data_IF_902055374060
#
_entry.id   IF_902055374060
#
_cell.length_a   1.000
_cell.length_b   1.000
_cell.length_c   1.000
_cell.angle_alpha   90.00
_cell.angle_beta   90.00
_cell.angle_gamma   90.00
#
_symmetry.space_group_name_H-M   'P 1'
#
loop_
_entity.id
_entity.type
_entity.pdbx_description
1 polymer ?
#
# COMPACT_ATOMS: atom_id res chain seq x y z
N UNK A 1 23.78 -3.70 -8.38
CA UNK A 1 23.33 -2.88 -7.30
C UNK A 1 22.06 -2.42 -7.70
N UNK A 2 21.03 -2.92 -7.08
CA UNK A 2 19.86 -2.66 -7.35
C UNK A 2 19.22 -1.72 -6.40
N UNK A 3 18.68 -0.63 -7.59
CA UNK A 3 18.15 0.75 -7.05
C UNK A 3 16.48 0.71 -7.47
N UNK A 4 15.77 1.04 -6.51
CA UNK A 4 14.10 1.31 -6.33
C UNK A 4 13.77 2.72 -6.82
N UNK A 5 13.76 2.46 -8.11
CA UNK A 5 13.32 4.00 -9.05
C UNK A 5 12.21 4.33 -8.97
N UNK A 6 11.22 3.37 -8.98
CA UNK A 6 10.17 3.75 -8.98
C UNK A 6 9.10 3.06 -8.55
N UNK A 7 7.64 3.86 -7.69
CA UNK A 7 6.52 2.66 -7.23
C UNK A 7 5.26 3.76 -8.18
N UNK A 8 4.60 2.92 -8.71
CA UNK A 8 3.93 3.45 -9.32
C UNK A 8 2.37 2.72 -8.83
N UNK A 9 0.75 3.09 -8.82
CA UNK A 9 -0.11 2.53 -9.38
C UNK A 9 -0.61 2.09 -10.68
N UNK A 10 0.44 2.65 -11.11
CA UNK A 10 0.17 2.70 -13.24
C UNK A 10 1.10 1.46 -13.40
N UNK A 11 1.05 0.31 -13.37
CA UNK A 11 1.69 -0.67 -14.08
C UNK A 11 2.36 -0.35 -15.34
N UNK A 12 1.63 0.43 -16.48
CA UNK A 12 1.92 0.74 -17.69
C UNK A 12 3.34 1.94 -17.75
N UNK A 13 3.10 2.53 -16.57
CA UNK A 13 4.29 3.76 -16.56
C UNK A 13 5.08 2.80 -15.90
N UNK A 14 5.39 2.35 -15.01
CA UNK A 14 6.59 0.99 -14.73
C UNK A 14 6.84 0.78 -15.75
N UNK A 15 5.99 -0.45 -16.86
CA UNK A 15 6.73 -1.15 -18.34
C UNK A 15 7.43 -0.32 -18.97
N UNK A 16 7.03 1.13 -18.98
CA UNK A 16 7.59 2.22 -20.13
C UNK A 16 8.68 2.71 -19.39
N UNK A 17 9.05 3.14 -18.50
CA UNK A 17 10.21 2.77 -17.84
C UNK A 17 11.22 2.00 -17.89
N UNK A 18 10.84 0.27 -17.78
CA UNK A 18 11.61 -0.52 -17.76
C UNK A 18 12.31 -0.93 -18.83
N UNK A 19 11.21 -0.92 -19.93
CA UNK A 19 11.29 -0.85 -21.35
C UNK A 19 12.58 0.20 -21.81
N UNK A 20 12.50 1.22 -21.94
CA UNK A 20 13.54 2.76 -21.84
C UNK A 20 14.92 2.28 -21.12
N UNK A 21 14.66 1.42 -20.16
CA UNK A 21 16.18 1.59 -19.48
C UNK A 21 17.03 0.04 -19.82
N UNK A 22 15.99 -0.80 -20.29
CA UNK A 22 16.60 -2.26 -20.84
C UNK A 22 17.00 -1.47 -22.59
N UNK A 23 16.54 -0.52 -22.94
CA UNK A 23 16.65 -0.29 -24.58
C UNK A 23 18.44 0.04 -24.68
N UNK A 24 19.13 1.03 -23.11
CA UNK A 24 20.14 1.29 -22.89
C UNK A 24 21.30 0.45 -22.49
N UNK A 25 20.41 -1.16 -22.12
CA UNK A 25 21.06 -1.89 -21.73
C UNK A 25 21.36 -2.30 -20.05
N UNK A 26 20.28 -1.62 -19.14
CA UNK A 26 20.08 -1.56 -18.01
C UNK A 26 19.47 -3.06 -17.68
N UNK A 27 19.93 -3.84 -16.58
CA UNK A 27 19.22 -4.88 -16.37
C UNK A 27 18.14 -4.31 -15.21
N UNK A 28 17.23 -4.63 -15.69
CA UNK A 28 15.41 -3.95 -14.84
C UNK A 28 14.27 -5.32 -13.85
N UNK A 29 14.66 -5.09 -12.69
CA UNK A 29 13.65 -6.42 -12.36
C UNK A 29 11.78 -5.30 -11.95
N UNK A 30 10.85 -5.54 -12.18
CA UNK A 30 9.65 -5.11 -11.75
C UNK A 30 8.78 -5.96 -11.08
N UNK A 31 8.22 -6.04 -9.96
CA UNK A 31 7.46 -6.30 -8.95
C UNK A 31 6.40 -5.98 -9.15
N UNK A 32 5.33 -6.48 -8.81
CA UNK A 32 3.83 -6.33 -8.03
C UNK A 32 3.61 -6.69 -6.72
N UNK A 33 3.87 -5.76 -6.19
CA UNK A 33 3.46 -5.17 -4.74
C UNK A 33 2.35 -4.98 -4.21
N UNK A 34 1.53 -4.77 -2.57
CA UNK A 34 0.90 -4.37 -2.08
C UNK A 34 1.44 -3.58 -1.22
N UNK A 35 0.78 -2.05 -0.94
CA UNK A 35 1.27 -1.18 -0.73
C UNK A 35 -0.11 -1.10 0.60
N UNK A 36 0.13 0.45 1.65
CA UNK A 36 -1.30 0.34 2.84
C UNK A 36 -1.04 1.63 3.15
N UNK A 37 -2.26 2.34 3.03
CA UNK A 37 -2.73 3.52 3.88
C UNK A 37 -3.01 3.21 4.83
N UNK A 38 -2.77 4.18 5.97
CA UNK A 38 -3.37 4.54 7.24
C UNK A 38 -4.26 5.44 7.45
N UNK A 39 -6.17 5.52 7.62
CA UNK A 39 -6.52 6.36 7.58
C UNK A 39 -7.24 6.43 9.06
N UNK A 40 -7.19 7.54 10.14
CA UNK A 40 -7.80 7.63 11.03
C UNK A 40 -8.76 8.37 11.22
N UNK A 41 -9.75 7.61 11.58
CA UNK A 41 -11.50 8.19 11.90
C UNK A 41 -11.38 8.21 13.11
N UNK A 42 -12.27 8.78 13.56
CA UNK A 42 -13.27 8.61 15.18
C UNK A 42 -14.31 7.81 15.33
N UNK A 43 -14.88 7.26 16.09
CA UNK A 43 -15.94 6.61 16.58
C UNK A 43 -16.79 6.89 17.96
N UNK A 44 -17.47 7.20 18.44
CA UNK A 44 -18.57 7.51 19.27
C UNK A 44 -19.35 6.20 19.66
N UNK A 45 -19.12 5.66 20.71
CA UNK A 45 -20.25 4.40 21.44
C UNK A 45 -20.91 5.38 22.53
N UNK A 46 -22.24 5.10 22.44
CA UNK A 46 -23.36 5.10 23.30
C UNK A 46 -24.65 4.81 23.14
N UNK A 47 -25.91 5.14 24.13
CA UNK A 47 -27.23 5.30 23.63
C UNK A 47 -27.64 5.63 22.60
N UNK A 48 -28.77 5.68 21.72
CA UNK A 48 -28.95 6.35 20.87
C UNK A 48 -29.51 7.70 21.48
N UNK A 49 -29.93 7.93 22.49
CA UNK A 49 -31.10 9.22 23.40
C UNK A 49 -29.91 9.50 23.50
N UNK A 50 -28.73 9.10 24.49
CA UNK A 50 -27.97 10.26 24.52
C UNK A 50 -26.69 10.92 23.38
N UNK A 51 -26.78 9.76 22.55
CA UNK A 51 -26.09 10.42 21.37
C UNK A 51 -26.70 11.36 20.32
N UNK A 52 -28.19 11.24 20.22
CA UNK A 52 -28.95 12.58 19.66
C UNK A 52 -29.09 13.49 20.59
N UNK A 53 -28.96 13.34 22.06
CA UNK A 53 -28.81 14.29 22.80
C UNK A 53 -27.37 15.57 22.42
N UNK A 54 -26.64 15.01 22.12
CA UNK A 54 -24.96 15.00 21.71
C UNK A 54 -24.92 15.64 20.28
N UNK A 55 -25.75 15.86 19.70
CA UNK A 55 -26.36 16.28 18.03
C UNK A 55 -25.23 14.90 17.21
N UNK A 56 -25.39 13.87 17.87
CA UNK A 56 -24.51 13.05 16.85
C UNK A 56 -26.03 12.49 15.94
N UNK A 57 -25.84 12.37 14.25
CA UNK A 57 -26.67 11.45 13.57
C UNK A 57 -26.16 10.39 14.16
N UNK A 58 -27.70 9.23 13.99
CA UNK A 58 -28.13 8.08 14.08
C UNK A 58 -28.97 7.77 13.45
N UNK A 59 -29.39 8.53 12.30
CA UNK A 59 -30.02 8.27 11.75
C UNK A 59 -30.32 6.50 10.63
N UNK A 60 -29.01 6.24 9.99
CA UNK A 60 -28.67 5.57 9.56
C UNK A 60 -28.91 4.03 10.65
N UNK A 61 -28.53 3.71 11.87
CA UNK A 61 -28.56 2.94 12.51
C UNK A 61 -30.02 2.78 13.35
N UNK A 62 -31.19 3.85 13.13
CA UNK A 62 -32.73 3.80 13.29
C UNK A 62 -32.74 2.73 12.47
N UNK A 63 -32.76 3.42 11.23
CA UNK A 63 -32.87 2.13 9.91
C UNK A 63 -32.48 0.82 9.81
N UNK A 64 -31.23 0.41 10.13
CA UNK A 64 -30.77 -0.81 10.53
C UNK A 64 -31.36 -1.51 11.86
N UNK A 65 -32.08 -0.45 12.41
CA UNK A 65 -32.40 -1.13 13.75
C UNK A 65 -33.98 -1.71 13.99
N UNK A 66 -34.74 -0.83 12.63
CA UNK A 66 -35.85 -1.31 11.93
C UNK A 66 -35.50 -2.62 11.24
N UNK A 67 -34.83 -2.74 10.72
CA UNK A 67 -34.55 -4.04 9.72
C UNK A 67 -33.58 -5.16 10.76
N UNK A 68 -33.30 -4.52 11.46
CA UNK A 68 -32.75 -6.16 12.66
C UNK A 68 -34.21 -6.55 13.88
N UNK A 69 -35.12 -5.63 13.80
CA UNK A 69 -36.11 -6.31 14.60
C UNK A 69 -36.74 -7.09 13.63
N UNK A 70 -36.82 -6.51 12.74
CA UNK A 70 -38.09 -7.71 11.43
C UNK A 70 -36.66 -9.29 11.06
N UNK A 71 -35.80 -9.16 11.32
CA UNK A 71 -35.02 -10.45 11.34
C UNK A 71 -35.00 -11.13 12.81
N UNK A 72 -34.94 -10.03 13.84
CA UNK A 72 -34.69 -11.04 14.71
C UNK A 72 -36.13 -11.87 15.21
N UNK A 73 -37.24 -11.29 14.74
CA UNK A 73 -38.60 -11.78 14.60
C UNK A 73 -38.95 -13.21 13.68
N UNK A 74 -38.30 -13.26 12.65
CA UNK A 74 -38.11 -14.29 11.92
C UNK A 74 -37.45 -15.75 12.14
N UNK A 75 -37.08 -15.68 13.48
CA UNK A 75 -36.01 -16.21 13.76
C UNK A 75 -35.00 -17.31 12.93
N UNK A 76 -34.35 -15.73 12.28
CA UNK A 76 -33.13 -16.28 11.17
C UNK A 76 -31.65 -16.84 12.19
N UNK A 77 -31.69 -18.15 11.55
CA UNK A 77 -30.03 -18.56 12.05
C UNK A 77 -28.91 -17.59 11.67
N UNK A 78 -28.10 -17.36 12.80
CA UNK A 78 -26.55 -16.85 12.09
C UNK A 78 -25.88 -17.22 11.12
N UNK A 79 -26.00 -18.50 10.49
CA UNK A 79 -25.65 -18.52 9.35
C UNK A 79 -26.01 -18.22 8.43
N UNK A 80 -27.52 -18.36 8.20
CA UNK A 80 -28.44 -17.39 7.13
C UNK A 80 -28.41 -16.18 7.30
N UNK A 81 -28.09 -15.14 7.96
CA UNK A 81 -28.01 -13.68 8.16
C UNK A 81 -27.46 -13.00 7.37
N UNK A 82 -26.54 -13.17 6.70
CA UNK A 82 -25.70 -12.05 5.80
C UNK A 82 -26.25 -12.61 4.45
N UNK A 83 -27.10 -13.07 4.20
CA UNK A 83 -27.88 -13.49 2.78
C UNK A 83 -29.31 -13.11 3.17
N UNK A 84 -29.91 -13.07 4.49
CA UNK A 84 -31.23 -12.28 4.58
C UNK A 84 -31.04 -10.68 4.77
N UNK A 85 -30.14 -10.47 5.00
CA UNK A 85 -29.63 -8.80 5.14
C UNK A 85 -29.30 -8.23 3.81
N UNK A 86 -28.95 -9.48 3.00
CA UNK A 86 -28.41 -8.80 1.41
C UNK A 86 -29.54 -8.86 0.30
N UNK A 87 -30.74 -9.24 0.95
CA UNK A 87 -31.83 -9.60 0.38
C UNK A 87 -32.80 -8.04 0.75
N UNK A 88 -32.41 -7.80 2.13
CA UNK A 88 -33.59 -6.51 2.41
C UNK A 88 -33.13 -5.67 2.16
N UNK A 89 -31.56 -5.00 1.99
CA UNK A 89 -30.93 -4.36 1.89
C UNK A 89 -30.77 -3.85 0.04
N UNK A 90 -30.47 -4.89 -0.64
CA UNK A 90 -30.10 -5.12 -2.06
C UNK A 90 -31.11 -5.97 -2.71
N UNK A 91 -31.90 -5.93 -2.75
CA UNK A 91 -33.26 -6.82 -3.13
C UNK A 91 -32.85 -7.49 -4.97
N UNK A 92 -32.13 -6.61 -5.35
CA UNK A 92 -32.00 -6.74 -6.81
C UNK A 92 -30.54 -7.32 -6.76
N UNK A 93 -29.52 -7.80 -6.20
CA UNK A 93 -28.62 -8.05 -5.95
C UNK A 93 -28.67 -9.56 -5.61
N UNK A 94 -29.27 -9.89 -4.84
CA UNK A 94 -29.94 -10.83 -4.03
C UNK A 94 -30.45 -11.86 -5.27
N UNK A 95 -31.32 -11.28 -6.14
CA UNK A 95 -32.01 -11.78 -7.07
C UNK A 95 -30.82 -12.05 -8.27
N UNK A 96 -29.92 -11.48 -8.42
CA UNK A 96 -28.86 -11.87 -9.62
C UNK A 96 -28.40 -12.69 -9.24
N UNK A 97 -28.18 -12.85 -7.89
CA UNK A 97 -27.44 -14.53 -7.24
C UNK A 97 -28.14 -15.60 -7.10
N UNK A 98 -29.56 -15.38 -6.95
CA UNK A 98 -29.98 -16.78 -6.82
C UNK A 98 -30.67 -16.75 -8.40
N UNK A 99 -30.81 -16.14 -9.35
CA UNK A 99 -31.06 -16.23 -10.89
C UNK A 99 -29.49 -16.81 -11.64
N UNK A 100 -28.49 -17.05 -11.00
CA UNK A 100 -27.13 -16.87 -11.85
C UNK A 100 -27.16 -18.50 -11.79
N UNK A 101 -26.49 -18.87 -13.38
CA UNK A 101 -26.73 -20.15 -13.85
C UNK A 101 -25.51 -21.09 -13.20
N UNK A 102 -25.26 -22.63 -12.83
CA UNK A 102 -24.38 -23.18 -12.33
C UNK A 102 -23.54 -22.63 -13.10
N UNK A 103 -21.61 -22.33 -13.18
CA UNK A 103 -20.81 -21.49 -13.80
C UNK A 103 -20.78 -20.52 -14.23
N UNK A 104 -21.62 -19.26 -14.31
CA UNK A 104 -21.63 -18.20 -14.24
C UNK A 104 -21.65 -17.16 -12.67
N UNK A 105 -21.21 -18.37 -11.98
CA UNK A 105 -21.14 -17.88 -10.48
C UNK A 105 -20.15 -16.82 -10.65
N UNK A 106 -19.06 -17.19 -10.72
CA UNK A 106 -17.71 -16.23 -10.80
C UNK A 106 -17.77 -15.18 -11.34
N UNK A 107 -18.60 -14.66 -12.38
CA UNK A 107 -18.48 -13.22 -13.43
C UNK A 107 -19.57 -12.85 -12.35
N UNK A 108 -20.47 -13.53 -12.06
CA UNK A 108 -21.46 -12.55 -10.95
C UNK A 108 -20.65 -11.85 -9.89
N UNK A 109 -20.41 -13.01 -9.16
CA UNK A 109 -19.24 -12.42 -7.93
C UNK A 109 -18.29 -11.49 -8.23
N UNK A 110 -17.61 -11.67 -9.06
CA UNK A 110 -16.66 -10.57 -9.67
C UNK A 110 -17.48 -9.35 -9.92
N UNK A 111 -18.07 -9.15 -10.48
CA UNK A 111 -19.04 -7.69 -10.86
C UNK A 111 -19.99 -7.31 -9.25
N UNK A 112 -20.29 -8.29 -8.33
CA UNK A 112 -20.67 -7.89 -6.81
C UNK A 112 -20.13 -7.69 -6.15
N UNK A 113 -18.49 -8.20 -6.18
CA UNK A 113 -17.34 -8.35 -5.38
C UNK A 113 -17.74 -6.83 -4.52
N UNK A 114 -17.29 -5.82 -4.92
CA UNK A 114 -17.90 -5.05 -4.01
C UNK A 114 -18.78 -4.27 -3.02
N UNK A 115 -20.02 -4.58 -3.61
CA UNK A 115 -21.48 -4.54 -2.74
C UNK A 115 -21.51 -6.08 -1.77
N UNK A 116 -20.41 -7.48 -2.23
CA UNK A 116 -20.29 -8.71 -1.22
C UNK A 116 -19.60 -8.15 -0.04
N UNK A 117 -18.39 -7.30 -0.50
CA UNK A 117 -17.70 -6.87 0.73
C UNK A 117 -18.34 -5.83 1.38
N UNK A 118 -19.02 -4.34 1.16
CA UNK A 118 -19.91 -3.96 1.31
C UNK A 118 -20.60 -4.74 3.24
N UNK A 119 -21.66 -5.78 2.36
CA UNK A 119 -22.27 -6.15 3.23
C UNK A 119 -21.64 -7.23 3.92
N UNK A 120 -20.55 -7.79 3.97
CA UNK A 120 -19.68 -8.40 5.08
C UNK A 120 -19.33 -7.40 6.02
N UNK A 121 -18.90 -6.18 5.74
CA UNK A 121 -18.36 -5.60 6.57
C UNK A 121 -19.93 -4.97 7.69
N UNK A 122 -20.79 -4.80 6.76
CA UNK A 122 -21.57 -4.09 7.48
C UNK A 122 -22.61 -5.39 8.08
N UNK A 123 -22.52 -6.63 7.94
CA UNK A 123 -22.73 -8.07 9.01
C UNK A 123 -21.76 -7.92 10.37
N UNK A 124 -20.37 -7.89 9.95
CA UNK A 124 -19.43 -7.46 10.92
C UNK A 124 -19.91 -5.72 12.25
N UNK A 125 -20.66 -5.21 11.21
CA UNK A 125 -21.09 -3.82 12.32
C UNK A 125 -22.04 -4.65 13.40
N UNK A 126 -22.79 -5.11 12.74
CA UNK A 126 -24.26 -5.63 12.83
C UNK A 126 -23.88 -7.25 14.02
N UNK A 127 -22.95 -7.46 14.20
CA UNK A 127 -22.28 -9.04 15.16
C UNK A 127 -22.29 -7.96 16.56
N UNK A 128 -20.96 -6.58 16.19
CA UNK A 128 -20.83 -5.82 17.14
C UNK A 128 -21.98 -5.58 18.02
N UNK A 129 -23.10 -4.65 17.28
CA UNK A 129 -23.80 -4.39 17.52
C UNK A 129 -24.61 -5.38 18.55
N UNK A 130 -25.02 -6.35 18.21
CA UNK A 130 -25.76 -7.16 18.52
C UNK A 130 -24.91 -7.98 20.25
N UNK A 131 -23.86 -7.81 19.95
CA UNK A 131 -22.95 -8.07 21.29
C UNK A 131 -23.18 -7.20 22.10
N UNK A 132 -22.51 -5.55 21.94
CA UNK A 132 -22.49 -4.83 22.74
C UNK A 132 -24.33 -4.82 23.46
N UNK A 133 -25.14 -5.08 22.69
CA UNK A 133 -26.72 -5.07 23.33
C UNK A 133 -27.07 -6.71 23.37
N UNK A 134 -26.48 -7.71 24.14
CA UNK A 134 -26.35 -8.51 24.75
C UNK A 134 -27.36 -9.59 23.65
N UNK A 135 -27.59 -9.27 22.79
CA UNK A 135 -28.53 -10.17 21.26
C UNK A 135 -27.30 -11.05 20.59
N UNK A 136 -27.98 -12.49 20.52
CA UNK A 136 -27.66 -13.51 19.84
C UNK A 136 -29.12 -13.59 19.10
N UNK A 137 -28.42 -14.32 17.76
CA UNK A 137 -29.19 -15.41 16.62
C UNK A 137 -29.90 -16.57 17.25
N UNK A 138 -30.90 -16.76 17.17
CA UNK A 138 -31.52 -18.11 17.40
C UNK A 138 -31.73 -17.95 18.85
N UNK A 139 -32.01 -17.11 19.50
CA UNK A 139 -32.50 -17.10 20.81
C UNK A 139 -33.50 -16.17 20.56
N UNK A 140 -34.99 -15.83 21.50
CA UNK A 140 -36.05 -14.90 21.71
C UNK A 140 -35.00 -13.89 22.56
N UNK A 141 -34.53 -12.69 22.16
CA UNK A 141 -33.92 -11.64 22.32
C UNK A 141 -35.10 -9.89 21.60
N UNK A 142 -35.01 -9.18 22.21
CA UNK A 142 -35.82 -8.15 21.36
C UNK A 142 -34.55 -7.00 21.67
N UNK A 143 -34.30 -6.35 20.77
CA UNK A 143 -33.64 -5.31 20.79
C UNK A 143 -34.40 -4.55 21.55
N UNK A 144 -33.42 -3.59 22.80
CA UNK A 144 -33.86 -2.71 23.88
C UNK A 144 -34.41 -1.18 22.64
N UNK A 145 -35.18 -0.70 23.76
CA UNK A 145 -35.63 0.55 23.11
C UNK A 145 -35.09 1.35 23.10
N UNK A 146 -34.01 1.68 23.75
CA UNK A 146 -32.65 2.56 23.39
C UNK A 146 -31.44 2.12 23.74
N UNK A 147 -30.97 1.23 21.91
CA UNK A 147 -29.71 0.34 22.21
C UNK A 147 -28.04 1.24 22.39
N UNK A 148 -27.39 0.48 22.41
CA UNK A 148 -25.87 1.02 22.71
C UNK A 148 -25.49 1.07 21.06
N UNK A 149 -24.88 2.35 20.19
CA UNK A 149 -24.68 2.12 19.31
C UNK A 149 -23.15 2.33 18.60
N UNK A 150 -22.31 2.23 17.85
CA UNK A 150 -21.10 3.28 17.33
C UNK A 150 -21.40 3.76 15.87
N UNK A 151 -21.21 5.43 16.06
CA UNK A 151 -21.05 6.11 15.06
C UNK A 151 -19.46 6.84 14.80
N UNK A 152 -19.26 6.41 13.22
CA UNK A 152 -18.08 6.96 13.03
C UNK A 152 -18.68 8.72 13.33
N UNK A 153 -17.69 9.56 13.33
CA UNK A 153 -17.24 10.76 13.44
C UNK A 153 -16.31 12.02 12.35
N UNK A 154 -16.27 12.62 12.07
CA UNK A 154 -15.37 13.49 11.06
C UNK A 154 -14.51 14.09 11.58
N UNK A 155 -14.82 14.25 12.72
CA UNK A 155 -13.65 15.20 13.60
C UNK A 155 -13.34 14.17 14.82
N UNK A 156 -12.27 14.61 15.57
CA UNK A 156 -11.29 14.40 16.94
C UNK A 156 -12.32 14.46 17.77
N UNK A 157 -13.26 13.73 18.29
CA UNK A 157 -14.48 14.27 19.34
C UNK A 157 -13.45 13.48 20.57
N UNK A 158 -13.25 14.11 21.24
CA UNK A 158 -12.50 13.83 23.03
C UNK A 158 -13.14 12.70 23.37
N UNK A 159 -14.40 12.30 23.04
CA UNK A 159 -15.25 11.40 23.81
C UNK A 159 -15.22 9.85 22.76
N UNK A 160 -14.71 10.24 21.97
CA UNK A 160 -14.31 9.46 20.16
C UNK A 160 -13.11 7.96 20.66
N UNK A 161 -13.19 7.02 20.03
CA UNK A 161 -11.63 6.49 19.90
C UNK A 161 -11.92 6.94 18.34
N UNK A 162 -10.20 6.42 18.63
CA UNK A 162 -9.59 6.79 17.30
C UNK A 162 -10.22 4.88 16.43
N UNK A 163 -10.44 5.09 14.93
CA UNK A 163 -10.74 3.66 14.19
C UNK A 163 -9.29 4.12 13.02
N UNK A 164 -8.40 2.82 13.58
CA UNK A 164 -7.40 3.18 12.58
C UNK A 164 -7.92 2.00 11.12
N UNK A 165 -8.37 2.72 10.06
CA UNK A 165 -8.64 2.05 8.74
C UNK A 165 -7.27 1.71 8.19
N UNK A 166 -7.23 0.67 7.81
CA UNK A 166 -6.15 0.10 6.58
C UNK A 166 -6.51 0.06 5.64
N UNK A 167 -6.11 0.55 4.53
CA UNK A 167 -6.56 0.63 3.02
C UNK A 167 -5.48 -0.09 1.98
N UNK A 168 -5.34 -1.42 1.37
CA UNK A 168 -4.09 -1.79 1.11
C UNK A 168 -4.87 -1.66 -0.83
N UNK A 169 -3.68 -1.66 -1.47
CA UNK A 169 -3.32 -1.08 -2.91
C UNK A 169 -2.53 -1.49 -3.61
N UNK A 170 -2.66 -2.14 -4.79
CA UNK A 170 -1.54 -2.89 -6.02
C UNK A 170 -0.36 -1.99 -6.47
N UNK A 171 0.82 -1.87 -6.06
CA UNK A 171 1.73 -0.89 -6.63
C UNK A 171 2.73 -1.91 -7.43
N UNK A 172 3.26 -1.10 -8.47
CA UNK A 172 4.25 -2.11 -9.05
C UNK A 172 5.51 -1.15 -9.18
N UNK A 173 6.74 -1.59 -8.28
CA UNK A 173 7.98 -1.39 -8.34
C UNK A 173 8.75 -1.40 -9.29
N UNK A 174 9.64 -0.51 -9.69
CA UNK A 174 10.90 -0.96 -10.84
C UNK A 174 11.82 -0.83 -10.21
N UNK A 175 13.19 -1.47 -10.36
CA UNK A 175 14.15 -2.02 -9.67
C UNK A 175 15.11 -1.97 -10.87
N UNK A 176 16.47 -0.99 -10.89
CA UNK A 176 17.47 -1.25 -12.04
C UNK A 176 18.99 -1.54 -11.25
N UNK A 177 19.72 -2.14 -11.67
CA UNK A 177 20.99 -2.33 -11.74
C UNK A 177 21.84 -1.57 -11.85
N UNK A 178 22.07 -0.49 -11.15
CA UNK A 178 23.39 0.79 -11.51
C UNK A 178 24.30 -0.34 -12.34
N UNK A 179 25.35 -0.74 -11.77
CA UNK A 179 26.19 -1.74 -12.21
C UNK A 179 26.07 -2.04 -13.43
N UNK A 180 25.13 -2.27 -13.86
CA UNK A 180 24.84 -2.66 -15.35
C UNK A 180 25.28 -1.76 -16.36
N UNK A 181 25.10 -0.95 -15.75
CA UNK A 181 25.13 0.88 -17.00
C UNK A 181 26.42 1.55 -16.49
N UNK A 182 27.30 0.49 -16.41
CA UNK A 182 28.91 1.09 -16.24
C UNK A 182 29.45 1.32 -18.10
N UNK A 183 28.64 0.90 -18.73
CA UNK A 183 29.50 0.97 -20.17
C UNK A 183 28.10 1.36 -20.95
N UNK A 184 27.09 1.79 -20.71
CA UNK A 184 25.67 2.41 -20.97
C UNK A 184 25.83 3.66 -21.32
N UNK A 185 25.32 4.19 -22.62
CA UNK A 185 25.31 5.56 -22.87
C UNK A 185 23.84 5.62 -22.10
N UNK A 186 23.78 6.83 -20.83
CA UNK A 186 22.69 6.89 -20.24
C UNK A 186 22.05 8.14 -20.79
N UNK A 187 22.88 8.97 -21.10
CA UNK A 187 22.40 10.51 -22.04
C UNK A 187 21.00 10.45 -22.77
N UNK A 188 20.62 9.46 -22.98
CA UNK A 188 18.91 9.31 -24.34
C UNK A 188 17.99 8.67 -23.45
N UNK A 189 18.32 8.69 -21.76
CA UNK A 189 17.34 8.41 -21.28
C UNK A 189 16.63 10.56 -20.72
N UNK A 190 15.54 10.97 -21.37
CA UNK A 190 15.17 12.23 -21.06
C UNK A 190 14.26 12.26 -20.04
N UNK A 191 14.25 11.39 -19.67
CA UNK A 191 13.38 11.12 -18.08
C UNK A 191 14.41 11.27 -16.48
N UNK A 192 12.85 11.82 -15.32
CA UNK A 192 13.86 12.12 -13.92
C UNK A 192 14.65 10.98 -13.46
N UNK A 193 13.97 9.54 -13.94
CA UNK A 193 14.51 8.76 -13.43
C UNK A 193 15.75 8.46 -14.31
N UNK A 194 16.01 8.79 -15.36
CA UNK A 194 17.34 8.51 -16.29
C UNK A 194 18.45 9.40 -15.58
N UNK A 195 18.18 10.86 -14.97
CA UNK A 195 18.75 11.44 -14.25
C UNK A 195 19.06 10.94 -12.68
N UNK A 196 18.34 10.01 -12.11
CA UNK A 196 18.64 9.83 -10.76
C UNK A 196 19.22 8.15 -11.33
N UNK A 197 19.15 7.65 -12.00
CA UNK A 197 20.10 6.74 -12.17
C UNK A 197 21.61 6.91 -12.77
N UNK A 198 22.08 8.04 -13.87
CA UNK A 198 23.27 9.04 -14.07
C UNK A 198 23.37 9.59 -12.58
N UNK A 199 22.95 9.79 -11.56
CA UNK A 199 24.16 10.10 -10.21
C UNK A 199 24.26 9.47 -9.32
N UNK A 200 23.48 8.11 -9.23
CA UNK A 200 24.20 7.07 -8.76
C UNK A 200 25.47 6.48 -9.58
N UNK A 201 25.18 6.34 -11.00
CA UNK A 201 26.69 6.03 -11.29
C UNK A 201 27.97 6.83 -11.74
N UNK A 202 27.45 7.98 -11.59
CA UNK A 202 28.82 9.13 -11.43
C UNK A 202 29.05 8.73 -10.50
N UNK A 203 28.55 9.11 -8.82
CA UNK A 203 29.45 8.06 -8.04
C UNK A 203 30.15 7.01 -7.96
N UNK A 204 29.38 6.16 -8.31
CA UNK A 204 30.46 4.74 -8.77
C UNK A 204 31.34 4.94 -9.34
N UNK A 205 30.96 5.85 -10.67
CA UNK A 205 32.39 6.39 -11.28
C UNK A 205 33.65 6.71 -11.05
N UNK A 206 33.35 7.57 -9.70
CA UNK A 206 34.04 8.43 -9.03
C UNK A 206 35.01 7.66 -8.12
N UNK A 207 34.23 6.71 -7.84
CA UNK A 207 34.37 5.98 -6.67
C UNK A 207 36.04 5.19 -7.16
N UNK A 208 35.22 4.41 -8.67
CA UNK A 208 36.65 3.60 -9.17
C UNK A 208 38.18 4.61 -10.26
N UNK A 209 37.36 5.47 -10.40
CA UNK A 209 38.36 6.28 -11.23
C UNK A 209 39.48 6.90 -9.82
N UNK A 210 38.89 6.97 -8.44
CA UNK A 210 40.20 7.32 -7.63
C UNK A 210 40.35 6.37 -7.41
N UNK A 211 40.13 4.63 -7.16
CA UNK A 211 40.69 3.86 -6.92
C UNK A 211 41.79 3.05 -8.16
N UNK A 212 41.48 3.78 -8.91
CA UNK A 212 42.32 3.14 -10.17
C UNK A 212 43.69 4.14 -10.16
N UNK A 213 43.79 5.46 -10.04
CA UNK A 213 44.51 6.18 -9.86
C UNK A 213 45.37 6.69 -8.53
N UNK A 214 45.04 5.83 -7.13
CA UNK A 214 45.33 5.93 -6.04
C UNK A 214 45.81 4.53 -5.54
N UNK A 215 45.43 3.23 -6.52
CA UNK A 215 45.87 1.64 -6.28
C UNK A 215 44.73 1.37 -5.18
N UNK A 216 45.23 2.06 -4.10
CA UNK A 216 44.01 1.57 -2.40
C UNK A 216 43.74 2.68 -1.76
N UNK A 217 42.62 3.18 -1.00
CA UNK A 217 42.23 4.36 -0.51
C UNK A 217 41.80 3.78 0.69
N UNK A 218 41.27 4.61 1.90
CA UNK A 218 40.35 4.23 3.26
C UNK A 218 39.09 4.75 2.68
N UNK A 219 38.45 4.32 3.25
CA UNK A 219 36.95 4.11 2.84
C UNK A 219 36.66 5.73 3.43
N UNK A 220 36.91 6.23 4.39
CA UNK A 220 36.53 7.61 4.92
C UNK A 220 36.94 8.53 3.40
N UNK A 221 38.28 8.49 2.86
CA UNK A 221 38.43 9.26 1.76
C UNK A 221 37.29 8.96 0.55
N UNK A 222 36.88 7.79 0.51
CA UNK A 222 36.07 7.63 -0.71
C UNK A 222 34.80 7.91 -0.06
N UNK A 223 34.23 8.11 1.37
CA UNK A 223 33.12 8.38 1.36
C UNK A 223 32.70 9.88 0.70
N UNK A 224 33.65 11.12 0.47
CA UNK A 224 34.22 12.60 0.44
C UNK A 224 33.16 12.30 -0.69
N UNK A 225 33.14 11.34 -2.22
CA UNK A 225 32.84 10.92 -2.97
C UNK A 225 31.65 10.48 -3.06
N UNK A 226 30.81 9.99 -1.64
CA UNK A 226 29.29 10.26 -1.58
C UNK A 226 28.12 10.80 -2.19
N UNK A 227 28.40 11.99 -2.22
CA UNK A 227 27.78 13.14 -3.22
C UNK A 227 28.13 13.90 -4.05
N UNK A 228 27.28 14.51 -4.78
CA UNK A 228 27.35 15.04 -6.07
C UNK A 228 26.74 16.22 -6.91
N UNK A 229 26.69 16.54 -8.03
CA UNK A 229 25.98 17.26 -8.52
C UNK A 229 25.44 16.50 -10.40
N UNK A 230 24.37 16.19 -10.86
CA UNK A 230 24.45 16.02 -12.14
C UNK A 230 23.81 16.79 -12.63
N UNK A 231 24.61 18.14 -13.75
CA UNK A 231 23.88 18.63 -14.52
C UNK A 231 22.68 18.48 -15.43
N UNK A 232 21.48 19.33 -16.01
CA UNK A 232 20.77 18.93 -17.01
C UNK A 232 19.90 20.29 -17.34
N UNK A 233 19.39 20.30 -18.53
CA UNK A 233 19.04 21.56 -19.21
C UNK A 233 18.01 22.01 -18.62
N UNK A 234 17.05 21.26 -17.43
CA UNK A 234 15.68 21.58 -17.17
C UNK A 234 16.33 21.86 -15.39
N UNK A 235 16.89 20.95 -14.84
CA UNK A 235 17.02 20.76 -13.63
C UNK A 235 18.60 20.59 -13.12
N UNK A 236 19.28 20.95 -11.82
CA UNK A 236 20.54 20.38 -11.40
C UNK A 236 20.11 19.78 -10.17
N UNK A 237 20.60 18.11 -10.13
CA UNK A 237 20.08 17.31 -9.08
C UNK A 237 21.53 17.50 -8.58
N UNK A 238 21.08 17.80 -6.82
CA UNK A 238 22.05 17.46 -6.25
C UNK A 238 21.93 15.83 -5.21
N UNK A 239 23.05 15.14 -5.49
CA UNK A 239 22.90 13.30 -4.92
C UNK A 239 23.89 13.37 -3.97
N UNK A 240 23.11 12.77 -2.81
CA UNK A 240 23.52 12.59 -1.42
C UNK A 240 23.29 11.10 -1.12
N UNK A 241 24.33 10.18 -1.42
CA UNK A 241 24.12 9.17 -1.42
C UNK A 241 25.20 8.70 0.06
N UNK A 242 25.80 9.37 0.87
CA UNK A 242 26.36 9.32 2.06
C UNK A 242 25.57 8.03 3.10
N UNK A 243 24.11 8.20 3.12
CA UNK A 243 23.82 7.19 3.94
C UNK A 243 23.48 5.45 3.31
N UNK A 244 23.79 5.65 2.04
CA UNK A 244 23.63 4.58 0.61
C UNK A 244 25.28 4.20 1.05
N UNK A 245 26.07 4.82 1.14
CA UNK A 245 27.65 4.69 0.24
C UNK A 245 28.51 3.29 1.06
N UNK A 246 28.67 2.96 2.39
CA UNK A 246 28.45 1.60 2.59
C UNK A 246 27.73 0.39 2.33
N UNK A 247 26.49 0.49 1.47
CA UNK A 247 25.96 -0.55 0.58
C UNK A 247 26.30 -0.57 -0.84
N UNK A 248 26.71 1.02 -1.70
CA UNK A 248 27.09 0.91 -2.75
C UNK A 248 28.61 0.25 -2.77
N UNK A 249 29.80 0.25 -2.10
CA UNK A 249 30.89 -0.39 -1.70
C UNK A 249 31.11 -1.83 -1.42
N UNK A 250 29.71 -2.30 -0.94
CA UNK A 250 29.39 -3.54 -0.85
C UNK A 250 28.81 -4.06 -1.88
N UNK A 251 28.42 -3.57 -2.63
CA UNK A 251 27.51 -4.04 -3.94
C UNK A 251 28.39 -4.35 -4.80
N UNK A 252 29.74 -3.32 -5.02
CA UNK A 252 30.81 -3.08 -5.76
C UNK A 252 31.47 -4.38 -5.22
N UNK A 253 31.75 -4.78 -4.57
CA UNK A 253 32.62 -5.74 -4.01
C UNK A 253 32.02 -7.25 -4.45
N UNK A 254 30.80 -7.21 -4.25
CA UNK A 254 29.87 -8.56 -4.56
C UNK A 254 29.83 -8.77 -5.82
N UNK A 255 30.05 -7.99 -6.98
CA UNK A 255 30.04 -7.51 -8.08
C UNK A 255 31.62 -7.33 -8.36
N UNK A 256 32.53 -8.27 -7.28
CA UNK A 256 33.92 -8.25 -7.81
C UNK A 256 34.53 -7.11 -8.31
N UNK A 257 34.15 -5.90 -8.26
CA UNK A 257 34.84 -4.72 -9.35
C UNK A 257 35.92 -3.86 -8.27
N UNK A 258 35.62 -4.21 -6.77
CA UNK A 258 36.61 -3.59 -5.76
C UNK A 258 36.99 -4.74 -4.37
N UNK A 259 37.74 -4.66 -3.67
CA UNK A 259 37.74 -5.67 -2.42
C UNK A 259 37.98 -4.79 -1.42
N UNK A 260 37.73 -4.89 0.09
CA UNK A 260 37.64 -4.40 1.15
C UNK A 260 38.30 -4.70 2.02
N UNK A 261 39.31 -4.55 2.82
CA UNK A 261 40.27 -5.12 4.13
C UNK A 261 40.19 -4.23 4.87
N UNK A 262 39.53 -4.68 5.81
CA UNK A 262 39.54 -3.45 7.40
C UNK A 262 38.54 -2.20 6.46
N UNK A 263 39.65 -1.31 7.15
CA UNK A 263 39.39 0.20 6.44
C UNK A 263 39.60 0.51 5.37
N UNK A 264 40.18 -0.06 4.23
CA UNK A 264 40.85 0.04 3.27
C UNK A 264 40.18 -0.62 2.09
N UNK A 265 40.30 -0.11 0.71
CA UNK A 265 39.58 -0.31 -0.51
C UNK A 265 40.59 -0.28 -1.60
N UNK A 266 40.39 -1.81 -2.40
CA UNK A 266 41.12 -1.61 -3.72
C UNK A 266 40.74 -1.97 -4.71
N UNK A 267 40.88 -1.47 -6.32
CA UNK A 267 40.27 -2.60 -7.18
C UNK A 267 40.62 -4.11 -7.50
N UNK A 268 40.12 -4.96 -7.70
CA UNK A 268 40.58 -6.30 -7.82
C UNK A 268 40.93 -6.05 -9.34
N UNK A 269 42.60 -6.85 -9.43
CA UNK A 269 42.78 -7.00 -10.15
C UNK A 269 41.42 -7.98 -11.38
N UNK A 270 41.84 -7.61 -12.51
CA UNK A 270 41.09 -8.82 -13.31
C UNK A 270 42.22 -9.00 -14.49
#
# INVERSE_FOLDING_TARGET
MWLKLLSSEDRGEAIKVASSLRKIGARVEVRECIDWDLTETFAIKGRISELKSKGVSVDEWEKRIEILRDLLKSNVKAEDFPMELLKRLYPELHQKIVDSKPGEEEKVFAELMDKIVEIKVLAKEIEVFMSLNNLSFGKENEIPEDPIVVVETSEDDERGRAIIKVSYYPITELYVDVLSLLDAKIDEIDEIEGLIVAGVLEIVTEIISKLQSEGSTEIQKLHELSRGIVESEIFDFAIDCSDAFEAILKSMEKSGILRITGNRVKMRER
#
